data_IF_095746049868
#
_entry.id   IF_095746049868
#
_cell.length_a   1.000
_cell.length_b   1.000
_cell.length_c   1.000
_cell.angle_alpha   90.00
_cell.angle_beta   90.00
_cell.angle_gamma   90.00
#
_symmetry.space_group_name_H-M   'P 1'
#
loop_
_entity.id
_entity.type
_entity.pdbx_description
1 polymer ?
#
# COMPACT_ATOMS: atom_id res chain seq x y z
N UNK A 1 -8.07 -9.02 -11.45
CA UNK A 1 -8.09 -7.85 -10.25
C UNK A 1 -8.12 -6.12 -11.10
N UNK A 2 -9.03 -5.34 -11.16
CA UNK A 2 -9.10 -4.18 -11.36
C UNK A 2 -8.16 -3.65 -10.75
N UNK A 3 -7.35 -2.34 -11.11
CA UNK A 3 -5.88 -1.81 -9.76
C UNK A 3 -6.64 -1.24 -8.51
N UNK A 4 -8.11 -1.07 -8.73
CA UNK A 4 -8.51 -0.16 -7.77
C UNK A 4 -8.90 -1.11 -6.37
N UNK A 5 -9.31 -2.45 -6.89
CA UNK A 5 -9.93 -3.79 -6.35
C UNK A 5 -8.64 -4.18 -5.41
N UNK A 6 -7.48 -3.80 -6.06
CA UNK A 6 -6.38 -4.50 -5.09
C UNK A 6 -6.19 -3.40 -4.50
N UNK A 7 -5.97 -1.53 -4.64
CA UNK A 7 -5.69 -0.96 -3.71
C UNK A 7 -6.57 -0.87 -2.41
N UNK A 8 -7.86 -1.22 -2.73
CA UNK A 8 -8.74 -1.18 -1.42
C UNK A 8 -8.35 -2.75 -0.95
N UNK A 9 -8.31 -3.69 -1.41
CA UNK A 9 -7.92 -4.53 -0.55
C UNK A 9 -6.76 -4.71 -0.11
N UNK A 10 -5.53 -3.67 -0.08
CA UNK A 10 -4.06 -3.49 0.37
C UNK A 10 -4.81 -2.21 1.47
N UNK A 11 -5.69 -1.27 1.44
CA UNK A 11 -5.95 -0.36 2.26
C UNK A 11 -6.76 -1.12 3.48
N UNK A 12 -7.75 -1.82 3.09
CA UNK A 12 -8.57 -2.75 4.10
C UNK A 12 -7.65 -3.40 5.30
N UNK A 13 -6.68 -4.11 4.34
CA UNK A 13 -5.86 -5.06 5.46
C UNK A 13 -4.35 -3.89 6.28
N UNK A 14 -4.62 -3.10 6.05
CA UNK A 14 -3.42 -2.06 6.38
C UNK A 14 -4.51 -1.13 7.36
N UNK A 15 -5.61 -1.29 7.48
CA UNK A 15 -6.28 -0.76 8.63
C UNK A 15 -6.85 -1.62 9.52
N UNK A 16 -6.77 -3.04 9.38
CA UNK A 16 -7.04 -4.04 10.18
C UNK A 16 -5.57 -4.37 11.12
N UNK A 17 -4.34 -3.74 10.78
CA UNK A 17 -2.99 -3.55 11.14
C UNK A 17 -3.41 -2.67 11.92
N UNK A 18 -3.35 -1.60 11.25
CA UNK A 18 -3.85 -0.43 12.26
C UNK A 18 -4.74 -0.63 13.92
N UNK A 19 -5.84 -1.19 13.58
CA UNK A 19 -6.63 -1.53 14.65
C UNK A 19 -5.85 -2.76 15.51
N UNK A 20 -5.50 -3.13 15.10
CA UNK A 20 -4.33 -4.25 15.54
C UNK A 20 -2.82 -3.41 16.84
N UNK A 21 -2.79 -2.48 16.26
CA UNK A 21 -1.49 -1.99 16.90
C UNK A 21 -2.43 -1.37 18.18
N UNK A 22 -3.62 -0.86 18.07
CA UNK A 22 -3.63 0.48 18.88
C UNK A 22 -4.19 -0.38 20.43
N UNK A 23 -4.21 -1.72 20.45
CA UNK A 23 -4.22 -2.61 21.59
C UNK A 23 -3.10 -3.79 21.44
N UNK A 24 -1.98 -3.03 20.93
CA UNK A 24 -0.79 -4.09 21.65
C UNK A 24 -0.02 -3.90 22.07
N UNK A 25 0.77 -4.68 22.34
CA UNK A 25 2.14 -4.23 23.78
C UNK A 25 3.17 -3.63 22.57
N UNK A 26 4.20 -2.25 22.72
CA UNK A 26 5.11 -1.43 21.92
C UNK A 26 5.56 -2.36 20.62
N UNK A 27 5.77 -3.45 21.04
CA UNK A 27 6.69 -4.07 20.20
C UNK A 27 6.01 -4.40 18.85
N UNK A 28 4.64 -5.23 19.48
CA UNK A 28 3.84 -5.74 18.81
C UNK A 28 3.08 -5.12 17.58
N UNK A 29 3.20 -3.90 18.61
CA UNK A 29 2.57 -2.57 17.68
C UNK A 29 3.26 -1.40 16.47
N UNK A 30 4.72 -1.65 17.16
CA UNK A 30 6.07 -1.39 16.05
C UNK A 30 5.74 -2.34 14.83
N UNK A 31 5.70 -3.26 14.77
CA UNK A 31 5.34 -4.49 14.02
C UNK A 31 4.09 -4.61 12.69
N UNK A 32 3.18 -4.05 13.80
CA UNK A 32 1.84 -3.98 12.59
C UNK A 32 1.89 -2.65 12.17
N UNK A 33 2.50 -1.67 12.17
CA UNK A 33 2.15 -0.57 11.92
C UNK A 33 3.20 -0.33 10.88
N UNK A 34 4.16 -0.74 11.14
CA UNK A 34 5.70 -1.12 10.21
C UNK A 34 4.89 -2.38 8.73
N UNK A 35 4.19 -3.05 9.14
CA UNK A 35 3.54 -4.18 7.88
C UNK A 35 2.52 -2.96 7.15
N UNK A 36 1.43 -2.37 8.23
CA UNK A 36 0.89 -1.48 7.38
C UNK A 36 1.33 -0.25 6.84
N UNK A 37 2.20 0.11 6.81
CA UNK A 37 3.35 1.36 5.94
C UNK A 37 3.60 0.66 4.71
N UNK A 38 4.50 -0.78 4.53
CA UNK A 38 4.17 -1.23 3.68
C UNK A 38 3.05 -1.86 2.56
N UNK A 39 1.92 -2.23 2.99
CA UNK A 39 0.79 -2.30 2.65
C UNK A 39 0.34 -0.91 1.99
N UNK A 40 0.77 0.32 2.76
CA UNK A 40 0.05 1.15 1.70
C UNK A 40 1.09 1.62 0.61
N UNK A 41 2.24 1.84 1.00
CA UNK A 41 3.34 2.11 -0.02
C UNK A 41 2.92 0.76 -1.30
N UNK A 42 2.68 -0.52 -1.18
CA UNK A 42 2.41 -0.97 -2.12
C UNK A 42 1.28 -0.64 -3.16
N UNK A 43 -0.35 -0.19 -2.14
CA UNK A 43 -0.62 0.39 -3.33
C UNK A 43 -0.86 1.75 -3.94
N UNK A 44 0.05 3.07 -3.33
CA UNK A 44 0.38 3.80 -4.21
C UNK A 44 1.39 3.44 -5.36
N UNK A 45 2.10 2.46 -4.86
CA UNK A 45 2.84 2.10 -6.07
C UNK A 45 1.76 1.82 -7.32
N UNK A 46 0.70 0.77 -6.60
CA UNK A 46 -0.14 0.20 -8.22
C UNK A 46 -0.91 1.62 -8.88
N UNK A 47 -1.50 2.61 -7.45
CA UNK A 47 -1.89 3.58 -8.27
C UNK A 47 -0.54 4.42 -9.41
N UNK A 48 0.56 4.90 -9.09
CA UNK A 48 1.42 5.29 -9.65
C UNK A 48 1.54 4.27 -11.10
N UNK A 49 1.42 3.56 -11.00
CA UNK A 49 2.08 2.18 -12.18
C UNK A 49 1.78 2.97 -13.68
N UNK A 50 0.70 3.35 -13.84
CA UNK A 50 0.32 4.25 -15.39
C UNK A 50 0.95 5.74 -15.23
N UNK A 51 1.58 6.15 -14.07
CA UNK A 51 2.34 6.95 -14.69
C UNK A 51 3.51 6.68 -15.23
N UNK A 52 4.21 5.79 -14.59
CA UNK A 52 5.52 5.43 -15.89
C UNK A 52 5.54 4.55 -16.88
N UNK A 53 4.37 3.97 -17.27
CA UNK A 53 4.49 3.61 -18.46
C UNK A 53 3.93 4.55 -19.55
N UNK A 54 3.40 5.77 -19.36
CA UNK A 54 3.27 6.95 -20.17
C UNK A 54 4.65 7.49 -20.32
N UNK A 55 5.14 7.64 -19.24
CA UNK A 55 6.90 8.83 -19.56
C UNK A 55 7.58 7.64 -19.80
N UNK A 56 7.69 6.60 -19.97
CA UNK A 56 8.62 5.84 -21.08
C UNK A 56 8.36 5.61 -22.53
N UNK A 57 7.34 6.05 -22.68
CA UNK A 57 6.97 5.99 -24.69
C UNK A 57 7.22 7.30 -25.22
N UNK A 58 6.91 8.60 -24.31
CA UNK A 58 7.60 9.88 -24.55
C UNK A 58 8.96 9.79 -24.70
N UNK A 59 10.03 9.69 -24.42
CA UNK A 59 11.17 9.30 -24.35
C UNK A 59 12.07 8.18 -25.24
N UNK A 60 10.99 8.06 -26.06
CA UNK A 60 11.24 6.53 -27.27
C UNK A 60 11.32 7.37 -28.59
N UNK A 61 10.42 8.37 -28.33
CA UNK A 61 9.83 9.32 -29.93
C UNK A 61 10.92 10.08 -30.34
#
# INVERSE_FOLDING_TARGET
MANEDLVRFLSDSAAELLGKAENAAPVAAAEFLDEAEELLALGASVLNRPAVADIKTLEAA
#
